data_IF_441964625805
#
_entry.id   IF_441964625805
#
_cell.length_a   1.000
_cell.length_b   1.000
_cell.length_c   1.000
_cell.angle_alpha   90.00
_cell.angle_beta   90.00
_cell.angle_gamma   90.00
#
_symmetry.space_group_name_H-M   'P 1'
#
loop_
_entity.id
_entity.type
_entity.pdbx_description
1 polymer ?
#
# COMPACT_ATOMS: atom_id res chain seq x y z
N UNK A 1 23.06 1.17 -32.75
CA UNK A 1 23.43 0.71 -31.82
C UNK A 1 21.97 0.72 -31.56
N UNK A 2 21.47 -0.19 -31.54
CA UNK A 2 20.03 -0.58 -31.14
C UNK A 2 19.37 -1.08 -29.95
N UNK A 3 18.68 -0.12 -28.75
CA UNK A 3 18.26 -0.91 -27.82
C UNK A 3 16.91 -1.25 -27.47
N UNK A 4 16.36 -2.54 -27.68
CA UNK A 4 14.88 -2.97 -27.36
C UNK A 4 14.63 -2.82 -26.69
N UNK A 5 13.58 -2.19 -25.70
CA UNK A 5 12.48 -2.24 -24.55
C UNK A 5 11.38 -2.38 -25.26
N UNK A 6 11.20 -3.42 -24.58
CA UNK A 6 9.79 -4.16 -24.83
C UNK A 6 8.66 -4.44 -23.74
N UNK A 7 7.76 -3.88 -23.63
CA UNK A 7 6.15 -3.89 -23.18
C UNK A 7 6.17 -4.33 -21.71
N UNK A 8 6.16 -3.73 -20.50
CA UNK A 8 5.62 -3.60 -19.52
C UNK A 8 3.55 -3.30 -19.27
N UNK A 9 3.58 -3.72 -18.31
CA UNK A 9 2.09 -3.57 -18.14
C UNK A 9 1.85 -4.01 -16.31
N UNK A 10 1.55 -2.97 -15.33
CA UNK A 10 1.83 -3.24 -13.91
C UNK A 10 0.11 -2.96 -13.01
N UNK A 11 -0.45 -3.46 -12.39
CA UNK A 11 -1.88 -2.84 -11.34
C UNK A 11 -0.84 -2.50 -10.55
N UNK A 12 -1.11 -1.45 -9.89
CA UNK A 12 -1.14 -0.54 -8.43
C UNK A 12 -2.34 0.10 -7.89
N UNK A 13 -1.96 -0.47 -6.80
CA UNK A 13 -3.44 -0.04 -5.06
C UNK A 13 -3.41 -0.19 -4.43
N UNK A 14 -2.72 0.89 -3.86
CA UNK A 14 -2.76 2.08 -2.29
C UNK A 14 -3.94 1.85 -1.78
N UNK A 15 -4.04 0.81 -0.67
CA UNK A 15 -3.49 1.49 0.48
C UNK A 15 -2.98 0.06 1.36
N UNK A 16 -2.45 0.67 2.36
CA UNK A 16 -3.46 -0.36 4.03
C UNK A 16 -4.36 -0.47 3.66
N UNK A 17 -4.67 -1.79 3.90
CA UNK A 17 -3.96 -3.28 4.52
C UNK A 17 -5.22 -4.33 4.15
N UNK A 18 -5.77 -4.44 5.47
CA UNK A 18 -6.88 -6.29 5.46
C UNK A 18 -7.84 -5.79 6.62
N UNK A 19 -8.49 -6.87 7.29
CA UNK A 19 -8.40 -8.49 7.49
C UNK A 19 -10.02 -8.65 8.45
N UNK A 20 -10.29 -9.98 8.71
CA UNK A 20 -11.03 -10.96 9.42
C UNK A 20 -12.65 -10.22 9.46
N UNK A 21 -13.34 -10.33 8.20
CA UNK A 21 -14.12 -11.65 7.55
C UNK A 21 -13.54 -12.02 6.94
N UNK A 22 -13.77 -13.37 6.49
CA UNK A 22 -13.20 -13.97 5.11
C UNK A 22 -12.88 -13.14 3.51
N UNK A 23 -11.40 -12.47 3.65
CA UNK A 23 -11.13 -11.60 2.61
C UNK A 23 -10.82 -11.76 1.11
N UNK A 24 -12.30 -11.83 1.00
CA UNK A 24 -12.72 -12.59 -0.50
C UNK A 24 -12.97 -11.23 -1.26
N UNK A 25 -13.69 -9.89 -0.51
CA UNK A 25 -15.19 -9.21 -1.00
C UNK A 25 -14.83 -7.82 -0.32
N UNK A 26 -13.44 -7.59 0.55
CA UNK A 26 -13.87 -5.84 1.13
C UNK A 26 -11.91 -5.10 0.83
N UNK A 27 -12.20 -3.93 0.36
CA UNK A 27 -11.33 -2.43 0.74
C UNK A 27 -10.96 -2.36 2.31
N UNK A 28 -9.35 -2.46 2.48
CA UNK A 28 -9.32 -2.76 3.75
C UNK A 28 -8.25 -2.03 4.31
N UNK A 29 -8.26 -1.56 5.39
CA UNK A 29 -6.82 -0.68 6.14
C UNK A 29 -6.21 -1.07 7.54
N UNK A 30 -4.86 -1.41 7.95
CA UNK A 30 -4.55 -1.95 9.12
C UNK A 30 -3.39 -1.41 9.64
N UNK A 31 -3.52 -1.14 11.25
CA UNK A 31 -1.59 -1.33 11.74
C UNK A 31 -1.31 -2.35 12.37
N UNK A 32 -0.30 -2.63 12.61
CA UNK A 32 -0.12 -3.55 13.96
C UNK A 32 -0.81 -3.67 14.91
N UNK A 33 -1.42 -4.55 15.90
CA UNK A 33 -1.75 -3.91 17.49
C UNK A 33 -1.05 -4.88 18.09
N UNK A 34 -0.48 -5.94 17.60
CA UNK A 34 0.53 -6.92 18.60
C UNK A 34 1.17 -7.72 18.02
N UNK A 35 2.32 -8.25 18.10
CA UNK A 35 3.23 -9.10 17.82
C UNK A 35 3.85 -9.97 19.56
N UNK A 36 3.44 -11.75 18.94
CA UNK A 36 3.45 -12.34 19.88
C UNK A 36 3.90 -13.21 19.47
N UNK A 37 5.33 -13.08 19.55
CA UNK A 37 6.47 -14.05 18.95
C UNK A 37 6.34 -14.11 17.45
N UNK A 38 5.87 -15.21 16.58
CA UNK A 38 5.46 -15.58 15.43
C UNK A 38 3.94 -14.74 15.18
N UNK A 39 3.10 -14.81 16.30
CA UNK A 39 1.90 -14.35 15.51
C UNK A 39 1.67 -12.90 15.40
N UNK A 40 1.14 -12.27 14.71
CA UNK A 40 1.08 -10.65 13.96
C UNK A 40 -0.30 -10.28 13.86
N UNK A 41 -1.01 -10.12 15.29
CA UNK A 41 -2.41 -9.06 14.94
C UNK A 41 -2.14 -8.05 14.65
N UNK A 42 -2.44 -7.90 13.22
CA UNK A 42 -3.16 -6.35 12.09
C UNK A 42 -4.31 -6.13 13.23
N UNK A 43 -5.21 -5.26 12.99
CA UNK A 43 -5.88 -4.49 13.49
C UNK A 43 -6.63 -3.35 12.44
N UNK A 44 -7.55 -3.88 11.98
CA UNK A 44 -7.95 -3.84 10.26
C UNK A 44 -9.27 -3.43 10.00
N UNK A 45 -9.60 -2.18 8.93
CA UNK A 45 -10.54 -1.40 8.76
C UNK A 45 -11.35 -1.56 7.27
N UNK A 46 -12.53 -2.08 7.28
CA UNK A 46 -12.98 -2.80 5.91
C UNK A 46 -14.09 -1.55 5.49
N UNK A 47 -13.92 -0.97 4.30
CA UNK A 47 -15.12 -0.82 3.78
C UNK A 47 -16.20 -1.54 2.98
N UNK A 48 -17.30 -2.04 3.66
CA UNK A 48 -18.51 -2.79 2.99
C UNK A 48 -18.65 -2.13 1.63
N UNK A 49 -18.47 -3.07 0.31
CA UNK A 49 -19.70 -2.88 -0.44
C UNK A 49 -20.73 -2.96 -0.18
N UNK A 50 -21.77 -1.79 -0.94
CA UNK A 50 -23.09 -1.74 -0.40
C UNK A 50 -23.91 -1.75 0.93
N UNK A 51 -23.41 -0.76 1.54
CA UNK A 51 -24.18 -0.57 2.86
C UNK A 51 -24.97 0.91 2.97
N UNK A 52 -25.91 1.03 3.00
CA UNK A 52 -26.57 2.33 3.11
C UNK A 52 -27.12 2.74 4.78
N UNK A 53 -26.64 3.86 4.93
CA UNK A 53 -26.88 4.59 6.23
C UNK A 53 -26.13 2.94 7.85
N UNK A 54 -25.30 3.94 8.38
CA UNK A 54 -24.82 3.19 9.62
C UNK A 54 -25.35 3.55 11.15
N UNK A 55 -26.81 3.61 10.98
CA UNK A 55 -26.98 3.78 12.47
C UNK A 55 -27.82 3.30 13.21
N UNK A 56 -28.15 1.96 13.04
CA UNK A 56 -28.84 1.13 13.96
C UNK A 56 -27.97 -0.02 14.98
N UNK A 57 -27.08 -0.26 14.83
CA UNK A 57 -26.58 -1.00 15.75
C UNK A 57 -25.46 -0.05 16.67
N UNK A 58 -25.93 -0.20 18.16
CA UNK A 58 -25.26 0.37 19.11
C UNK A 58 -25.58 -1.21 20.32
N UNK A 59 -24.18 -1.42 20.85
CA UNK A 59 -24.13 -2.51 21.93
C UNK A 59 -24.00 -1.65 23.06
N UNK A 60 -24.94 -2.26 24.14
CA UNK A 60 -25.31 -1.02 25.42
C UNK A 60 -24.29 -1.62 26.29
N UNK A 61 -23.17 -2.26 26.35
CA UNK A 61 -22.47 -3.39 27.38
C UNK A 61 -20.98 -2.75 27.41
N UNK A 62 -20.74 -1.51 28.01
CA UNK A 62 -19.00 -1.02 27.53
C UNK A 62 -17.95 -1.96 28.54
N UNK A 63 -17.45 -3.06 28.45
CA UNK A 63 -15.99 -3.45 28.71
C UNK A 63 -15.10 -4.18 27.70
N UNK A 64 -13.93 -3.25 27.81
CA UNK A 64 -12.74 -3.82 26.93
C UNK A 64 -13.00 -4.00 24.75
N UNK A 65 -14.34 -3.32 24.26
CA UNK A 65 -14.23 -2.58 22.99
C UNK A 65 -13.27 -2.13 22.92
N UNK A 66 -12.41 -2.27 20.93
CA UNK A 66 -12.07 -1.54 20.75
C UNK A 66 -12.54 -0.53 20.02
N UNK A 67 -11.84 0.88 19.89
CA UNK A 67 -12.60 1.47 19.58
C UNK A 67 -13.23 1.37 18.19
N UNK A 68 -15.07 1.30 18.08
CA UNK A 68 -15.54 0.72 16.46
C UNK A 68 -15.46 2.13 15.64
N UNK A 69 -15.05 2.77 16.03
CA UNK A 69 -14.57 4.11 14.79
C UNK A 69 -13.67 3.35 13.78
N UNK A 70 -14.05 2.29 12.82
CA UNK A 70 -13.14 1.80 12.45
C UNK A 70 -12.40 2.71 11.86
N UNK A 71 -12.66 4.24 11.28
CA UNK A 71 -11.78 4.75 10.15
C UNK A 71 -10.39 5.74 11.29
N UNK A 72 -10.46 5.66 12.24
CA UNK A 72 -9.85 6.26 13.46
C UNK A 72 -7.95 5.94 12.69
N UNK A 73 -7.00 6.70 12.30
CA UNK A 73 -5.86 6.69 11.99
C UNK A 73 -5.80 6.86 10.57
N UNK A 74 -6.85 6.79 9.68
CA UNK A 74 -6.49 6.44 8.52
C UNK A 74 -6.51 7.85 7.62
N UNK A 75 -5.47 8.32 7.02
CA UNK A 75 -5.17 9.81 6.12
C UNK A 75 -5.13 9.87 4.80
N UNK A 76 -5.25 9.01 4.16
CA UNK A 76 -5.50 8.91 2.49
C UNK A 76 -6.53 7.66 2.00
N UNK A 77 -7.09 7.38 1.15
CA UNK A 77 -7.12 6.13 0.32
C UNK A 77 -7.42 6.39 -0.77
N UNK A 78 -6.15 6.27 -1.57
CA UNK A 78 -6.74 6.37 -3.12
C UNK A 78 -6.79 4.69 -3.79
N UNK A 79 -8.50 5.25 -4.41
CA UNK A 79 -9.17 4.15 -4.98
C UNK A 79 -9.33 4.52 -6.53
N UNK A 80 -9.68 3.75 -7.47
CA UNK A 80 -9.68 4.02 -9.37
C UNK A 80 -10.95 3.49 -9.21
N UNK A 81 -12.17 3.48 -8.84
CA UNK A 81 -13.49 2.96 -9.44
C UNK A 81 -14.21 3.95 -10.33
N UNK A 82 -13.75 5.35 -9.87
CA UNK A 82 -14.17 6.32 -10.53
C UNK A 82 -13.52 6.73 -11.90
N UNK A 83 -12.38 5.51 -12.56
CA UNK A 83 -11.46 6.03 -13.47
C UNK A 83 -10.36 7.38 -13.47
N UNK A 84 -10.21 7.63 -11.84
CA UNK A 84 -9.42 9.02 -11.54
C UNK A 84 -8.14 8.34 -10.38
N UNK A 85 -7.42 8.99 -9.93
CA UNK A 85 -6.76 8.72 -8.75
C UNK A 85 -6.79 9.35 -7.13
N UNK A 86 -8.42 9.04 -7.10
CA UNK A 86 -9.51 9.52 -5.83
C UNK A 86 -8.94 9.29 -4.54
N UNK A 87 -8.76 10.12 -3.72
CA UNK A 87 -8.50 9.89 -2.18
C UNK A 87 -9.88 9.77 -1.48
N UNK A 88 -10.48 8.92 -1.60
CA UNK A 88 -12.22 8.33 -0.99
C UNK A 88 -12.15 8.66 0.10
N UNK A 89 -11.15 9.16 0.88
CA UNK A 89 -11.57 9.33 2.41
C UNK A 89 -11.38 10.88 2.75
N UNK A 90 -10.75 11.92 1.47
CA UNK A 90 -9.98 13.11 1.89
C UNK A 90 -10.01 14.44 0.54
N UNK A 91 -9.20 14.90 0.53
CA UNK A 91 -9.17 15.88 -0.79
C UNK A 91 -7.11 15.74 -1.46
N UNK A 92 -6.74 14.84 -1.07
CA UNK A 92 -5.37 14.47 -1.84
C UNK A 92 -5.60 13.58 -2.83
N UNK A 93 -6.00 13.79 -3.91
CA UNK A 93 -6.37 13.70 -4.98
C UNK A 93 -5.49 13.51 -6.27
N UNK A 94 -5.36 12.35 -6.89
CA UNK A 94 -3.61 12.28 -7.66
C UNK A 94 -4.03 12.63 -9.09
N UNK A 95 -3.04 12.71 -9.83
CA UNK A 95 -2.99 13.19 -11.71
C UNK A 95 -2.37 11.47 -12.63
N UNK A 96 -2.95 11.29 -12.86
CA UNK A 96 -3.31 10.22 -13.84
C UNK A 96 -1.50 11.07 -15.09
N UNK A 97 -0.87 10.13 -15.41
CA UNK A 97 -0.25 10.62 -16.56
C UNK A 97 -0.05 9.81 -18.11
N UNK A 98 -0.43 10.65 -19.25
CA UNK A 98 -1.28 9.98 -20.33
C UNK A 98 -0.91 8.21 -20.97
N UNK A 99 0.73 7.88 -20.63
CA UNK A 99 0.55 5.87 -20.50
C UNK A 99 -0.22 5.66 -19.06
N UNK A 100 -0.38 6.24 -18.25
CA UNK A 100 -0.94 5.23 -17.19
C UNK A 100 -2.65 5.65 -17.25
N UNK A 101 -3.39 3.61 -16.85
CA UNK A 101 -4.41 3.50 -17.58
C UNK A 101 -5.43 3.30 -16.57
N UNK A 102 -6.28 3.83 -15.66
CA UNK A 102 -7.34 2.58 -15.01
C UNK A 102 -8.11 1.82 -15.71
N UNK A 103 -7.81 0.59 -15.46
CA UNK A 103 -9.00 -0.51 -15.69
C UNK A 103 -9.93 -1.27 -14.77
N UNK A 104 -10.24 -1.99 -15.18
CA UNK A 104 -11.06 -2.86 -14.52
C UNK A 104 -10.27 -4.32 -14.43
N UNK A 105 -10.47 -5.30 -13.32
CA UNK A 105 -9.81 -6.12 -12.48
C UNK A 105 -8.38 -6.06 -12.22
N UNK A 106 -8.92 -4.88 -10.82
CA UNK A 106 -7.97 -4.47 -9.80
C UNK A 106 -8.05 -5.85 -8.50
N UNK A 107 -7.87 -6.00 -7.89
CA UNK A 107 -8.11 -7.02 -6.71
C UNK A 107 -9.06 -6.43 -6.43
N UNK A 108 -9.81 -5.26 -6.14
CA UNK A 108 -11.17 -5.01 -5.82
C UNK A 108 -11.47 -4.07 -7.58
N UNK A 109 -12.33 -3.82 -7.71
CA UNK A 109 -13.11 -2.72 -8.68
C UNK A 109 -12.54 -2.80 -10.02
N UNK A 110 -11.59 -1.48 -10.17
CA UNK A 110 -10.48 -1.21 -10.79
C UNK A 110 -9.13 -0.72 -9.84
N UNK A 111 -7.93 -0.99 -11.13
CA UNK A 111 -6.84 -0.53 -10.76
C UNK A 111 -6.28 0.54 -11.62
N UNK A 112 -5.06 0.73 -11.08
CA UNK A 112 -3.82 1.78 -12.06
C UNK A 112 -2.83 0.83 -12.55
N UNK A 113 -3.75 0.73 -13.96
CA UNK A 113 -2.47 0.21 -14.87
C UNK A 113 -0.87 1.18 -14.99
N UNK A 114 0.19 0.66 -14.77
CA UNK A 114 1.47 1.19 -15.22
C UNK A 114 2.40 0.60 -15.87
N UNK A 115 3.43 1.39 -16.36
CA UNK A 115 4.55 0.23 -17.37
C UNK A 115 5.84 0.83 -17.21
N UNK A 116 6.13 1.15 -15.91
CA UNK A 116 7.72 1.68 -14.65
C UNK A 116 8.40 2.91 -15.68
N UNK A 117 7.86 3.03 -17.24
CA UNK A 117 7.87 4.45 -17.52
C UNK A 117 7.75 5.90 -16.99
N UNK A 118 8.65 6.53 -16.89
CA UNK A 118 8.13 8.03 -16.28
C UNK A 118 6.69 8.44 -16.39
N UNK A 119 6.47 8.64 -17.85
CA UNK A 119 5.10 9.08 -18.87
C UNK A 119 4.00 8.22 -18.25
N UNK A 120 3.97 7.22 -17.22
CA UNK A 120 3.10 5.96 -17.28
C UNK A 120 3.19 5.88 -15.52
N UNK A 121 2.24 7.18 -15.32
CA UNK A 121 2.33 7.23 -13.74
C UNK A 121 1.32 7.32 -13.42
N UNK A 122 1.13 7.99 -11.60
CA UNK A 122 0.23 8.64 -10.60
C UNK A 122 1.07 9.62 -9.83
N UNK A 123 1.02 11.27 -10.08
CA UNK A 123 1.14 12.01 -8.69
C UNK A 123 0.45 12.34 -8.16
N UNK A 124 0.91 12.09 -6.83
CA UNK A 124 0.06 12.70 -5.86
C UNK A 124 0.86 13.79 -5.26
N UNK A 125 0.05 14.47 -4.90
CA UNK A 125 0.71 15.81 -4.12
C UNK A 125 -0.01 15.68 -2.82
N UNK A 126 0.81 15.41 -1.35
CA UNK A 126 0.24 14.97 -0.23
C UNK A 126 -0.13 16.16 0.41
N UNK A 127 -1.00 16.71 1.48
CA UNK A 127 -1.23 17.97 1.99
C UNK A 127 -0.35 17.97 3.51
N UNK A 128 -0.03 18.88 3.49
CA UNK A 128 0.50 19.20 4.84
C UNK A 128 -0.08 18.15 6.05
N UNK A 129 -0.79 18.28 6.31
CA UNK A 129 -1.72 17.26 7.35
C UNK A 129 -1.14 15.83 7.20
N UNK A 130 -1.35 15.35 6.12
CA UNK A 130 -0.21 14.00 6.27
C UNK A 130 1.12 14.01 6.28
N UNK A 131 1.66 15.11 5.91
CA UNK A 131 3.25 15.49 6.15
C UNK A 131 3.82 15.29 7.22
N UNK A 132 3.23 16.07 8.09
CA UNK A 132 3.21 16.02 9.48
C UNK A 132 2.99 14.39 10.43
N UNK A 133 2.20 13.63 9.83
CA UNK A 133 1.83 11.91 9.90
C UNK A 133 3.28 11.40 9.55
N UNK A 134 3.44 11.80 8.66
CA UNK A 134 4.95 11.12 7.96
C UNK A 134 6.40 11.15 8.26
N UNK A 135 5.95 12.10 9.41
CA UNK A 135 7.27 12.88 10.44
C UNK A 135 7.36 11.96 11.92
N UNK A 136 6.52 10.91 11.96
CA UNK A 136 6.05 10.42 13.08
C UNK A 136 6.05 8.49 12.62
N UNK A 137 5.42 7.74 13.65
CA UNK A 137 5.00 6.20 13.54
C UNK A 137 3.81 6.62 12.34
N UNK A 138 4.18 5.60 11.45
CA UNK A 138 2.95 5.71 10.47
C UNK A 138 3.23 4.14 9.68
N UNK A 139 2.14 3.79 8.81
CA UNK A 139 2.55 2.93 7.92
C UNK A 139 1.71 2.94 6.48
N UNK A 140 2.49 2.07 5.31
CA UNK A 140 2.00 1.92 3.99
C UNK A 140 1.65 0.64 3.61
N UNK A 141 0.85 0.53 2.72
CA UNK A 141 1.02 -0.73 2.01
C UNK A 141 0.14 -0.21 0.65
N UNK A 142 -0.20 -1.57 -0.10
CA UNK A 142 -0.85 -1.96 -1.31
C UNK A 142 -1.07 -3.20 -2.04
N UNK A 143 -2.16 -2.90 -2.44
CA UNK A 143 -2.56 -4.37 -3.25
C UNK A 143 -1.68 -3.75 -4.47
N UNK A 144 -0.70 -5.55 -4.86
CA UNK A 144 -0.25 -4.86 -6.26
C UNK A 144 -0.01 -6.10 -7.14
N UNK A 145 0.07 -6.34 -8.33
CA UNK A 145 0.07 -7.31 -9.34
C UNK A 145 1.04 -7.00 -10.26
N UNK A 146 2.14 -7.49 -10.18
CA UNK A 146 3.55 -7.65 -11.14
C UNK A 146 3.17 -8.35 -11.89
N UNK A 147 3.16 -8.44 -13.25
CA UNK A 147 3.43 -9.01 -14.78
C UNK A 147 4.43 -9.63 -14.94
N UNK A 148 5.61 -7.49 -15.11
CA UNK A 148 7.09 -7.96 -14.92
C UNK A 148 7.79 -6.92 -14.21
N UNK A 149 8.48 -6.55 -13.40
CA UNK A 149 9.05 -5.83 -12.85
C UNK A 149 9.93 -4.85 -13.62
N UNK A 150 9.82 -3.46 -13.07
CA UNK A 150 11.07 -2.68 -13.41
C UNK A 150 11.85 -2.84 -12.37
N UNK A 151 13.06 -2.55 -12.30
CA UNK A 151 14.17 -2.39 -11.09
C UNK A 151 13.54 -1.01 -10.31
N UNK A 152 13.51 -0.68 -8.99
CA UNK A 152 13.04 0.16 -8.72
C UNK A 152 11.73 0.94 -8.70
N UNK A 153 10.60 0.51 -9.38
CA UNK A 153 9.41 0.52 -10.57
C UNK A 153 8.09 0.78 -9.54
N UNK A 154 8.20 1.16 -8.26
CA UNK A 154 6.97 0.57 -7.31
C UNK A 154 6.69 1.60 -6.54
N UNK A 155 6.14 2.29 -5.24
CA UNK A 155 5.57 3.39 -4.39
C UNK A 155 6.52 4.37 -3.73
N UNK A 156 6.73 4.74 -3.98
CA UNK A 156 7.59 5.79 -2.94
C UNK A 156 6.70 7.50 -2.90
N UNK A 157 7.16 7.88 -1.45
CA UNK A 157 7.07 9.41 -1.49
C UNK A 157 8.41 9.85 -1.49
N UNK A 158 8.88 10.71 -2.81
CA UNK A 158 10.37 11.43 -2.39
C UNK A 158 10.65 12.06 -4.22
N UNK A 159 11.55 12.23 -4.02
CA UNK A 159 12.44 12.78 -5.31
C UNK A 159 12.71 11.68 -6.30
N UNK A 160 13.12 10.68 -5.53
CA UNK A 160 13.45 9.49 -6.23
C UNK A 160 14.53 8.42 -4.95
N UNK A 161 14.28 7.48 -5.52
CA UNK A 161 14.81 6.14 -4.45
C UNK A 161 16.69 5.44 -5.03
N UNK A 162 17.55 5.42 -4.23
CA UNK A 162 18.04 4.32 -4.55
C UNK A 162 19.69 5.17 -5.02
N UNK A 163 19.65 6.35 -4.76
CA UNK A 163 20.66 7.51 -4.52
C UNK A 163 20.70 8.39 -3.39
N UNK A 164 21.17 8.13 -2.14
CA UNK A 164 20.74 8.71 -0.68
C UNK A 164 19.53 9.12 -0.09
N UNK A 165 18.99 9.97 0.89
CA UNK A 165 17.90 10.45 1.44
C UNK A 165 17.12 11.14 1.08
N UNK A 166 16.48 10.50 -0.01
CA UNK A 166 15.61 11.79 -0.97
C UNK A 166 14.18 11.11 -0.94
N UNK A 167 13.90 10.37 -0.20
CA UNK A 167 11.88 9.89 0.30
C UNK A 167 12.11 9.63 1.33
N UNK A 168 10.78 9.62 1.79
CA UNK A 168 10.14 9.56 3.09
C UNK A 168 10.00 7.93 3.38
N UNK A 169 9.83 7.30 2.14
CA UNK A 169 9.65 5.56 2.76
C UNK A 169 9.52 5.28 0.69
N UNK A 170 10.17 3.94 0.93
CA UNK A 170 10.19 3.52 -0.53
C UNK A 170 9.37 1.71 0.15
N UNK A 171 8.79 1.57 -1.28
CA UNK A 171 8.01 -0.19 -1.48
C UNK A 171 8.28 -0.57 -2.62
N UNK A 172 9.07 -0.97 -3.33
CA UNK A 172 9.75 -0.86 -4.45
C UNK A 172 9.72 -2.63 -4.80
N UNK A 173 9.74 -3.27 -6.40
CA UNK A 173 10.37 -4.18 -6.86
C UNK A 173 11.81 -4.27 -7.15
N UNK A 174 12.71 -5.02 -6.99
CA UNK A 174 13.86 -4.90 -7.59
C UNK A 174 13.97 -5.92 -8.96
N UNK A 175 13.58 -7.16 -8.60
CA UNK A 175 13.22 -8.31 -9.70
C UNK A 175 11.70 -8.74 -10.11
N UNK A 176 11.26 -9.80 -11.12
CA UNK A 176 10.10 -9.88 -10.81
C UNK A 176 9.57 -10.81 -9.46
N UNK A 177 10.13 -11.35 -8.21
CA UNK A 177 10.19 -11.87 -7.34
C UNK A 177 10.82 -11.35 -5.70
N UNK A 178 11.57 -10.20 -6.10
CA UNK A 178 12.04 -9.41 -4.96
C UNK A 178 11.88 -8.05 -4.65
N UNK A 179 12.35 -7.34 -3.52
CA UNK A 179 11.41 -6.10 -3.88
C UNK A 179 12.10 -5.61 -1.96
N UNK A 180 12.61 -4.50 -2.35
CA UNK A 180 13.30 -3.22 -1.33
C UNK A 180 12.27 -2.54 -0.94
N UNK A 181 12.65 -2.67 0.27
CA UNK A 181 11.55 -1.79 1.53
C UNK A 181 12.89 -0.58 2.28
N UNK A 182 11.93 0.93 2.48
CA UNK A 182 13.21 2.08 3.10
C UNK A 182 12.24 2.83 3.36
N UNK A 183 13.21 3.62 4.44
CA UNK A 183 12.38 4.88 5.12
C UNK A 183 13.89 5.95 4.68
N UNK A 184 13.67 7.19 5.07
CA UNK A 184 14.80 8.38 5.18
C UNK A 184 14.23 8.74 6.41
N UNK A 185 15.33 8.96 7.70
CA UNK A 185 15.28 9.30 9.22
C UNK A 185 16.01 10.70 9.12
N UNK A 186 16.21 11.60 9.66
CA UNK A 186 17.29 12.50 9.91
C UNK A 186 18.64 13.10 8.55
N UNK A 187 18.26 12.43 7.51
CA UNK A 187 18.84 12.62 6.54
C UNK A 187 19.65 11.38 6.34
N UNK A 188 19.97 10.34 6.80
CA UNK A 188 20.61 9.06 6.67
C UNK A 188 19.37 8.14 5.65
N UNK A 189 19.14 6.90 4.83
CA UNK A 189 18.73 6.34 3.71
C UNK A 189 18.64 4.99 4.89
N UNK A 190 17.75 4.31 5.25
CA UNK A 190 17.95 3.08 6.08
C UNK A 190 16.98 1.99 4.92
N UNK A 191 17.45 1.12 4.35
CA UNK A 191 16.93 0.31 3.49
C UNK A 191 17.04 -1.47 3.66
N UNK A 192 16.32 -2.32 3.25
CA UNK A 192 16.56 -3.85 3.35
C UNK A 192 15.69 -4.34 1.74
N UNK A 193 15.72 -5.79 1.66
CA UNK A 193 15.65 -6.24 0.67
C UNK A 193 15.08 -7.66 1.29
N UNK A 194 13.97 -8.31 0.22
CA UNK A 194 12.94 -9.42 0.92
C UNK A 194 12.68 -10.39 -0.87
N UNK A 195 13.86 -11.80 -0.43
CA UNK A 195 13.95 -12.73 -1.99
C UNK A 195 12.53 -13.25 -1.87
N UNK A 196 11.44 -13.09 -2.79
CA UNK A 196 11.02 -14.20 -3.13
C UNK A 196 9.20 -13.88 -2.52
N UNK A 197 9.58 -12.43 -2.19
CA UNK A 197 7.85 -11.88 -2.02
C UNK A 197 7.08 -11.57 -2.66
N UNK A 198 7.17 -11.41 -4.05
CA UNK A 198 6.52 -11.06 -5.07
C UNK A 198 5.90 -12.53 -6.20
N UNK A 199 4.58 -12.62 -6.01
CA UNK A 199 3.85 -13.82 -7.10
C UNK A 199 3.42 -13.18 -8.03
N UNK A 200 4.32 -13.66 -8.99
CA UNK A 200 4.38 -13.24 -10.36
C UNK A 200 2.98 -13.16 -11.40
N UNK A 201 1.98 -12.60 -11.21
CA UNK A 201 1.08 -12.27 -12.27
C UNK A 201 -0.61 -13.25 -11.24
N UNK A 202 -0.24 -12.76 -9.65
CA UNK A 202 -0.88 -12.79 -8.81
C UNK A 202 -1.40 -11.39 -8.18
N UNK A 203 -2.14 -11.35 -7.24
CA UNK A 203 -2.47 -10.46 -6.24
C UNK A 203 -1.67 -10.69 -4.88
N UNK A 204 -0.63 -9.75 -4.53
CA UNK A 204 -0.30 -9.95 -3.67
C UNK A 204 -0.39 -8.16 -2.78
N UNK A 205 -0.58 -8.42 -1.35
CA UNK A 205 -0.53 -7.53 -0.55
C UNK A 205 0.77 -6.82 0.25
N UNK A 206 1.73 -6.13 0.00
CA UNK A 206 2.68 -5.58 0.39
C UNK A 206 2.22 -4.37 1.63
N UNK A 207 3.08 -4.59 2.35
CA UNK A 207 2.96 -3.69 3.82
C UNK A 207 4.48 -3.35 4.36
N UNK A 208 4.38 -2.18 5.02
CA UNK A 208 5.57 -1.11 5.51
C UNK A 208 4.72 -0.44 6.78
N UNK A 209 5.05 -1.22 7.94
CA UNK A 209 5.05 0.01 9.66
C UNK A 209 6.44 0.53 9.89
N UNK A 210 6.53 1.49 10.16
CA UNK A 210 7.40 2.34 10.84
C UNK A 210 6.91 2.65 12.07
N UNK A 211 7.63 2.09 13.19
CA UNK A 211 7.22 2.86 14.65
C UNK A 211 7.91 4.39 15.33
N UNK A 212 9.18 4.69 14.58
CA UNK A 212 9.50 5.70 14.87
C UNK A 212 11.22 5.22 15.30
N UNK A 213 12.00 4.10 15.45
CA UNK A 213 12.93 2.94 15.53
C UNK A 213 13.03 1.93 14.40
N UNK A 214 11.92 1.42 13.77
CA UNK A 214 12.12 0.36 13.45
C UNK A 214 11.52 0.77 11.88
N UNK A 215 12.00 0.19 10.94
CA UNK A 215 10.84 -0.05 9.67
C UNK A 215 10.35 -1.76 9.49
N UNK A 216 9.71 -1.90 9.55
CA UNK A 216 8.67 -3.78 9.59
C UNK A 216 7.81 -3.96 7.92
N UNK A 217 8.78 -4.95 7.17
CA UNK A 217 8.36 -5.15 6.27
C UNK A 217 7.18 -6.46 6.19
N UNK A 218 5.82 -6.19 5.96
CA UNK A 218 4.86 -7.83 6.02
C UNK A 218 4.24 -8.28 4.43
N UNK A 219 4.08 -9.16 4.09
CA UNK A 219 3.51 -9.81 2.73
C UNK A 219 2.41 -10.73 3.16
N UNK A 220 1.28 -10.52 2.25
CA UNK A 220 0.54 -11.44 2.29
C UNK A 220 0.21 -11.82 0.54
N UNK A 221 -0.20 -13.11 0.14
CA UNK A 221 -0.66 -13.43 -0.53
C UNK A 221 -1.88 -13.95 -0.69
N UNK A 222 -2.50 -14.45 -2.24
CA UNK A 222 -3.83 -14.43 -1.93
C UNK A 222 -4.60 -16.13 -1.09
N UNK A 223 -5.10 -16.13 -0.41
CA UNK A 223 -5.26 -17.14 0.41
C UNK A 223 -4.95 -17.09 1.45
N UNK A 224 -3.91 -16.46 2.07
CA UNK A 224 -2.45 -16.86 2.70
C UNK A 224 -2.29 -15.61 4.20
N UNK A 225 -1.74 -16.51 5.09
CA UNK A 225 -1.49 -15.31 6.25
C UNK A 225 -0.68 -14.66 6.06
N UNK A 226 -1.05 -13.27 6.65
CA UNK A 226 0.13 -12.06 6.54
C UNK A 226 1.36 -12.30 7.59
N UNK A 227 2.42 -12.19 6.85
CA UNK A 227 3.85 -12.86 7.22
C UNK A 227 4.64 -11.57 7.22
N UNK A 228 6.12 -11.43 8.13
CA UNK A 228 7.18 -10.47 8.17
C UNK A 228 8.14 -11.62 6.68
N UNK A 229 8.47 -10.85 5.72
CA UNK A 229 9.48 -12.07 4.51
C UNK A 229 10.67 -11.87 5.35
N UNK A 230 11.95 -12.80 4.90
CA UNK A 230 13.17 -13.17 5.19
C UNK A 230 13.82 -11.54 4.69
N UNK A 231 15.04 -11.11 5.41
CA UNK A 231 15.60 -10.17 4.84
C UNK A 231 17.21 -10.44 5.28
#
# INVERSE_FOLDING_TARGET
>A
LLILIRSLLVFFFSFVAVSSIQAQDLDCVCKEIKRNGEEIILGCVCKPKDNPNPRDQADPNPRDQADSNINKGVVAAWTFDDGRVSDAIGRNHGKLFAGAVVKNGGRFGKALDVNGNKECRADIKVSKDIEKVLEKAFTVSYWLYVRQAGNHSGVWKGEKVGWGPNFTFRMVPTTNTDFTWGVTTEGSEDWFETDGVIAPSKWIRVCQTVDGKQATAYVTHEGEKTTIPPS
#
